data_IF_465754593594
#
_entry.id   IF_465754593594
#
_cell.length_a   1.000
_cell.length_b   1.000
_cell.length_c   1.000
_cell.angle_alpha   90.00
_cell.angle_beta   90.00
_cell.angle_gamma   90.00
#
_symmetry.space_group_name_H-M   'P 1'
#
loop_
_entity.id
_entity.type
_entity.pdbx_description
1 polymer ?
#
# COMPACT_ATOMS: atom_id res chain seq x y z
N UNK A 1 11.15 1.56 -22.54
CA UNK A 1 10.17 2.11 -21.26
C UNK A 1 8.89 2.83 -21.10
N UNK A 2 8.13 2.32 -20.25
CA UNK A 2 6.98 2.97 -20.01
C UNK A 2 6.90 4.18 -19.51
N UNK A 3 6.33 5.03 -20.78
CA UNK A 3 6.80 6.63 -20.39
C UNK A 3 5.10 7.13 -19.97
N UNK A 4 4.70 7.63 -18.75
CA UNK A 4 3.38 7.92 -18.16
C UNK A 4 2.47 8.76 -19.80
N UNK A 5 3.59 9.07 -20.37
CA UNK A 5 2.99 9.68 -21.83
C UNK A 5 2.19 8.75 -22.80
N UNK A 6 2.55 7.57 -22.44
CA UNK A 6 1.77 6.59 -23.23
C UNK A 6 0.79 5.92 -22.55
N UNK A 7 0.19 6.30 -22.36
CA UNK A 7 -1.38 6.28 -21.29
C UNK A 7 -2.08 7.50 -21.19
N UNK A 8 -2.24 8.23 -21.94
CA UNK A 8 -2.73 9.32 -22.06
C UNK A 8 -4.16 8.74 -22.74
N UNK A 9 -5.42 9.36 -21.65
CA UNK A 9 -6.92 8.71 -21.90
C UNK A 9 -7.09 7.72 -20.79
N UNK A 10 -6.56 7.55 -20.09
CA UNK A 10 -6.36 6.60 -18.64
C UNK A 10 -7.14 8.04 -17.30
N UNK A 11 -8.40 7.14 -16.65
CA UNK A 11 -9.27 7.71 -16.45
C UNK A 11 -9.04 7.06 -14.72
N UNK A 12 -8.34 6.31 -14.31
CA UNK A 12 -8.00 5.74 -13.25
C UNK A 12 -6.43 5.97 -12.97
N UNK A 13 -5.75 6.32 -11.81
CA UNK A 13 -4.77 6.45 -11.29
C UNK A 13 -3.51 5.15 -11.88
N UNK A 14 -2.43 5.92 -11.97
CA UNK A 14 -0.87 5.34 -12.86
C UNK A 14 0.03 5.66 -12.24
N UNK A 15 0.58 4.88 -11.38
CA UNK A 15 1.47 5.30 -10.16
C UNK A 15 2.57 4.67 -10.62
N UNK A 16 3.91 5.41 -10.94
CA UNK A 16 5.50 4.94 -10.66
C UNK A 16 5.91 4.93 -9.18
N UNK A 17 6.36 3.57 -9.23
CA UNK A 17 7.49 3.58 -7.90
C UNK A 17 6.45 3.44 -6.78
N UNK A 18 5.28 2.67 -7.03
CA UNK A 18 3.98 2.71 -5.89
C UNK A 18 4.26 1.99 -5.17
N UNK A 19 4.32 2.56 -3.35
CA UNK A 19 4.60 1.58 -2.27
C UNK A 19 3.14 0.47 -2.30
N UNK A 20 3.64 -0.96 -2.49
CA UNK A 20 3.04 -2.21 -2.34
C UNK A 20 2.24 -2.49 -0.94
N UNK A 21 3.77 -2.40 0.26
CA UNK A 21 3.52 -2.61 1.76
C UNK A 21 1.85 -2.19 2.18
N UNK A 22 1.79 -1.07 1.58
CA UNK A 22 0.57 -0.42 1.99
C UNK A 22 -1.15 -1.04 1.73
N UNK A 23 -0.83 -2.32 0.28
CA UNK A 23 -1.93 -2.78 -0.34
C UNK A 23 -1.98 -4.14 -0.25
N UNK A 24 -0.69 -5.16 0.73
CA UNK A 24 -0.58 -6.56 1.67
C UNK A 24 -1.19 -6.24 2.94
N UNK A 25 -1.82 -7.89 3.43
CA UNK A 25 -2.39 -7.56 4.79
C UNK A 25 -1.27 -8.02 5.54
N UNK A 26 -0.27 -8.51 5.12
CA UNK A 26 1.15 -8.81 5.74
C UNK A 26 1.78 -7.03 6.31
N UNK A 27 1.38 -5.81 5.90
CA UNK A 27 2.31 -5.30 5.50
C UNK A 27 3.67 -5.13 5.08
N UNK A 28 3.90 -5.84 4.31
CA UNK A 28 5.26 -6.14 3.44
C UNK A 28 4.86 -5.63 2.22
N UNK A 29 6.81 -5.84 1.79
CA UNK A 29 6.90 -5.34 -0.19
C UNK A 29 7.43 -4.35 -0.76
N UNK A 30 8.22 -4.29 -1.73
CA UNK A 30 8.45 -2.93 -1.85
C UNK A 30 7.70 -2.63 -3.11
N UNK A 31 8.15 -1.46 -4.28
CA UNK A 31 7.55 -0.96 -5.08
C UNK A 31 6.92 -1.93 -6.24
N UNK A 32 5.87 -1.49 -6.63
CA UNK A 32 5.72 -1.62 -8.20
C UNK A 32 6.95 -0.18 -9.20
N UNK A 33 7.19 -1.29 -9.89
CA UNK A 33 7.61 -0.12 -11.37
C UNK A 33 6.74 0.66 -11.54
N UNK A 34 5.41 0.48 -11.62
CA UNK A 34 4.22 1.13 -12.11
C UNK A 34 2.46 0.39 -11.42
N UNK A 35 1.89 1.39 -10.62
CA UNK A 35 0.49 0.88 -10.04
C UNK A 35 -0.07 1.36 -11.24
N UNK A 36 -1.46 0.58 -11.60
CA UNK A 36 -2.54 1.07 -12.19
C UNK A 36 -3.72 0.40 -11.04
N UNK A 37 -4.72 1.65 -10.92
CA UNK A 37 -6.11 0.96 -10.69
C UNK A 37 -7.06 2.00 -11.52
N UNK A 38 -7.68 0.89 -12.09
CA UNK A 38 -8.38 1.29 -13.73
C UNK A 38 -9.98 2.10 -12.58
N UNK A 39 -10.44 3.31 -13.32
CA UNK A 39 -11.75 4.02 -13.16
C UNK A 39 -13.14 2.55 -13.29
N UNK A 40 -12.95 2.11 -14.11
CA UNK A 40 -13.81 0.95 -14.96
C UNK A 40 -13.21 0.05 -15.71
N UNK A 41 -14.22 -0.77 -15.97
CA UNK A 41 -14.04 -1.84 -17.27
C UNK A 41 -13.00 -1.05 -18.75
N UNK A 42 -13.86 -0.01 -18.88
CA UNK A 42 -13.51 0.67 -19.88
C UNK A 42 -12.14 1.27 -20.36
N UNK A 43 -11.89 1.69 -19.00
CA UNK A 43 -10.43 2.59 -18.48
C UNK A 43 -9.43 0.74 -18.17
N UNK A 44 -10.06 -0.40 -17.84
CA UNK A 44 -9.02 -1.32 -17.96
C UNK A 44 -8.86 -1.75 -19.28
N UNK A 45 -9.73 -1.62 -20.17
CA UNK A 45 -9.73 -1.95 -21.74
C UNK A 45 -8.63 -1.54 -22.32
N UNK A 46 -8.89 0.08 -22.00
CA UNK A 46 -8.15 1.03 -22.63
C UNK A 46 -6.32 1.01 -22.44
N UNK A 47 -6.37 0.40 -20.78
CA UNK A 47 -5.39 0.26 -20.38
C UNK A 47 -4.23 -1.12 -21.21
N UNK A 48 -4.98 -2.15 -21.45
CA UNK A 48 -4.48 -3.43 -21.62
C UNK A 48 -4.12 -3.35 -23.31
N UNK A 49 -5.22 -2.59 -24.23
CA UNK A 49 -4.72 -2.16 -25.13
C UNK A 49 -3.40 -1.86 -26.07
N UNK A 50 -3.32 -0.28 -24.69
CA UNK A 50 -1.75 0.01 -24.99
C UNK A 50 -0.67 -0.44 -24.43
N UNK A 51 -0.98 -1.64 -23.32
CA UNK A 51 0.10 -1.72 -22.90
C UNK A 51 0.98 -2.68 -23.30
N UNK A 52 2.35 -2.47 -23.76
CA UNK A 52 3.08 -3.20 -24.58
C UNK A 52 2.96 -4.93 -24.34
N UNK A 53 3.53 -5.58 -24.80
CA UNK A 53 2.86 -7.48 -24.62
C UNK A 53 4.51 -7.82 -23.45
N UNK A 54 5.51 -7.20 -23.84
CA UNK A 54 6.55 -7.88 -22.87
C UNK A 54 6.55 -6.85 -21.55
N UNK A 55 5.72 -6.19 -21.19
CA UNK A 55 5.86 -5.60 -19.96
C UNK A 55 4.75 -6.65 -18.87
N UNK A 56 5.45 -6.98 -17.81
CA UNK A 56 4.65 -7.68 -16.89
C UNK A 56 3.57 -7.27 -16.31
N UNK A 57 2.68 -7.89 -16.25
CA UNK A 57 1.01 -7.38 -15.36
C UNK A 57 1.42 -8.53 -14.00
N UNK A 58 0.68 -7.99 -13.57
CA UNK A 58 0.33 -8.38 -12.08
C UNK A 58 -0.90 -7.97 -11.42
N UNK A 59 -2.26 -8.84 -11.21
CA UNK A 59 -3.04 -8.53 -10.78
C UNK A 59 -2.78 -8.43 -8.83
N UNK A 60 -3.75 -7.26 -8.39
CA UNK A 60 -3.52 -7.36 -6.86
C UNK A 60 -5.05 -7.02 -6.32
N UNK A 61 -5.49 -7.93 -5.59
CA UNK A 61 -6.81 -7.98 -5.12
C UNK A 61 -6.37 -7.26 -3.77
N UNK A 62 -7.01 -7.85 -2.63
CA UNK A 62 -6.95 -7.23 -1.47
C UNK A 62 -5.51 -7.37 -0.71
N UNK A 63 -4.64 -8.29 -1.22
CA UNK A 63 -3.18 -8.21 -0.52
C UNK A 63 -3.29 -9.04 0.49
N UNK A 64 -4.63 -10.17 0.53
CA UNK A 64 -4.34 -11.07 2.04
C UNK A 64 -3.77 -12.15 1.47
N UNK A 65 -3.79 -12.64 0.54
CA UNK A 65 -2.76 -13.85 -0.22
C UNK A 65 -1.02 -13.85 -0.20
N UNK A 66 -0.64 -12.63 -0.35
CA UNK A 66 0.41 -12.58 -1.02
C UNK A 66 1.67 -12.12 -0.33
N UNK A 67 2.96 -12.25 -0.66
CA UNK A 67 4.09 -12.17 0.08
C UNK A 67 4.69 -11.07 -0.78
N UNK A 68 4.44 -10.15 -1.11
CA UNK A 68 5.60 -9.73 -2.12
C UNK A 68 7.27 -9.09 -1.96
N UNK A 69 7.55 -9.36 -1.93
CA UNK A 69 9.33 -9.13 -2.21
C UNK A 69 9.86 -7.63 -1.89
N UNK A 70 10.88 -7.48 -0.70
CA UNK A 70 11.28 -5.78 -0.97
C UNK A 70 12.36 -5.59 -2.08
N UNK A 71 12.43 -6.33 -3.08
CA UNK A 71 12.37 -5.49 -4.24
C UNK A 71 11.41 -5.01 -5.02
N UNK A 72 10.28 -5.38 -4.63
CA UNK A 72 9.27 -4.83 -5.47
C UNK A 72 8.55 -5.93 -6.52
N UNK A 73 8.04 -5.00 -7.63
CA UNK A 73 6.97 -6.35 -8.73
C UNK A 73 7.87 -5.03 -10.06
N UNK A 74 7.88 -6.12 -11.08
CA UNK A 74 8.50 -5.23 -12.10
C UNK A 74 7.24 -5.11 -12.95
N UNK A 75 7.52 -4.10 -13.80
CA UNK A 75 6.15 -3.88 -14.99
C UNK A 75 4.99 -2.82 -14.11
N UNK A 76 3.65 -3.35 -14.40
CA UNK A 76 2.75 -2.95 -13.96
C UNK A 76 1.84 -3.87 -13.04
N UNK A 77 1.61 -3.57 -11.95
CA UNK A 77 0.48 -4.16 -11.03
C UNK A 77 -0.75 -3.27 -11.00
N UNK A 78 -1.87 -4.36 -11.64
CA UNK A 78 -3.14 -3.72 -11.90
C UNK A 78 -4.13 -4.14 -10.24
N UNK A 79 -4.55 -2.99 -9.97
CA UNK A 79 -5.36 -3.02 -8.72
C UNK A 79 -6.60 -2.99 -8.35
N UNK A 80 -7.20 -3.91 -8.49
CA UNK A 80 -8.83 -3.71 -9.32
C UNK A 80 -9.67 -3.38 -7.67
N UNK A 81 -9.29 -3.52 -6.35
CA UNK A 81 -9.92 -3.25 -4.89
C UNK A 81 -10.71 -1.94 -5.10
N UNK A 82 -9.78 -1.18 -5.68
CA UNK A 82 -10.28 0.31 -5.05
C UNK A 82 -11.63 0.62 -6.34
N UNK A 83 -11.53 -0.43 -7.39
CA UNK A 83 -12.47 0.22 -8.44
C UNK A 83 -13.51 -0.91 -8.85
N UNK A 84 -14.05 -1.26 -9.62
CA UNK A 84 -14.83 -2.47 -10.10
C UNK A 84 -15.46 -3.18 -8.78
N UNK A 85 -16.58 -2.87 -7.79
CA UNK A 85 -16.78 -3.50 -6.29
C UNK A 85 -18.11 -2.95 -6.79
N UNK A 86 -19.04 -3.03 -7.55
CA UNK A 86 -20.61 -3.06 -7.82
C UNK A 86 -21.11 -4.57 -7.59
N UNK A 87 -22.09 -4.80 -7.22
CA UNK A 87 -22.38 -5.59 -6.68
C UNK A 87 -24.08 -6.22 -7.36
N UNK A 88 -24.67 -6.81 -7.92
CA UNK A 88 -26.38 -7.09 -8.45
C UNK A 88 -26.62 -8.15 -8.42
N UNK A 89 -27.75 -8.73 -8.10
CA UNK A 89 -28.38 -10.31 -8.54
C UNK A 89 -29.66 -10.05 -9.20
N UNK A 90 -29.76 -11.47 -9.66
CA UNK A 90 -30.82 -11.75 -10.50
C UNK A 90 -31.72 -12.87 -10.08
N UNK A 91 -32.73 -13.11 -9.36
CA UNK A 91 -32.76 -14.06 -8.32
C UNK A 91 -32.09 -14.71 -7.24
N UNK A 92 -31.45 -15.25 -7.36
CA UNK A 92 -30.36 -16.22 -6.21
C UNK A 92 -29.26 -16.12 -6.64
N UNK A 93 -28.72 -15.48 -7.89
CA UNK A 93 -27.48 -15.67 -9.01
C UNK A 93 -27.12 -14.05 -8.75
N UNK A 94 -26.02 -14.22 -7.99
CA UNK A 94 -25.13 -12.76 -7.22
C UNK A 94 -24.05 -12.31 -8.52
N UNK A 95 -24.00 -11.69 -9.21
CA UNK A 95 -22.84 -10.82 -10.12
C UNK A 95 -22.27 -9.84 -9.17
N UNK A 96 -20.66 -9.95 -9.18
CA UNK A 96 -20.17 -9.39 -8.32
C UNK A 96 -18.66 -9.62 -9.24
N UNK A 97 -18.68 -8.00 -9.08
CA UNK A 97 -17.09 -7.56 -9.97
C UNK A 97 -16.15 -8.09 -9.21
N UNK A 98 -14.75 -8.69 -9.88
CA UNK A 98 -13.74 -8.86 -9.49
C UNK A 98 -13.10 -7.79 -7.80
N UNK A 99 -13.50 -7.06 -7.95
CA UNK A 99 -12.77 -5.70 -6.50
C UNK A 99 -13.59 -5.77 -5.44
N UNK A 100 -14.89 -6.46 -5.71
CA UNK A 100 -15.74 -6.30 -4.47
C UNK A 100 -14.96 -7.25 -2.99
N UNK A 101 -15.27 -7.25 -2.05
CA UNK A 101 -14.37 -8.42 -0.98
C UNK A 101 -15.46 -9.13 -0.68
N UNK A 102 -15.30 -10.16 -0.46
CA UNK A 102 -15.97 -11.50 -0.12
C UNK A 102 -17.06 -11.02 0.81
N UNK A 103 -15.99 -10.91 2.07
CA UNK A 103 -17.40 -10.67 2.71
C UNK A 103 -18.44 -9.30 2.84
N UNK A 104 -17.98 -8.29 1.55
CA UNK A 104 -19.81 -7.78 1.22
C UNK A 104 -20.70 -8.42 0.70
N UNK A 105 -19.97 -9.68 -0.78
CA UNK A 105 -21.02 -10.34 -1.07
C UNK A 105 -21.29 -11.06 -0.31
N UNK A 106 -20.84 -11.64 0.81
CA UNK A 106 -21.37 -12.24 1.32
C UNK A 106 -22.54 -11.47 1.95
N UNK A 107 -22.46 -10.67 2.57
CA UNK A 107 -23.40 -9.40 3.44
C UNK A 107 -24.32 -8.83 2.64
N UNK A 108 -24.35 -8.81 1.12
CA UNK A 108 -25.11 -8.58 -0.13
C UNK A 108 -25.96 -9.16 0.30
N UNK A 109 -26.01 -10.86 -0.40
CA UNK A 109 -26.39 -11.98 -0.57
C UNK A 109 -27.22 -12.47 0.62
N UNK A 110 -26.93 -12.06 1.83
CA UNK A 110 -27.64 -12.48 3.27
C UNK A 110 -28.66 -11.59 3.04
N UNK A 111 -28.78 -10.17 2.76
CA UNK A 111 -29.65 -8.84 2.81
C UNK A 111 -30.76 -9.26 1.76
N UNK A 112 -30.26 -10.21 0.61
CA UNK A 112 -31.04 -10.03 -0.64
C UNK A 112 -31.70 -11.86 -0.11
N UNK A 113 -31.72 -11.97 0.76
CA UNK A 113 -32.37 -13.51 0.87
C UNK A 113 -31.80 -14.46 0.31
N UNK A 114 -30.57 -14.65 -0.34
CA UNK A 114 -29.94 -15.83 -1.02
C UNK A 114 -28.50 -16.23 -0.18
N UNK A 115 -28.54 -17.68 0.37
CA UNK A 115 -28.15 -18.39 1.37
C UNK A 115 -27.08 -19.13 0.51
N UNK A 116 -26.63 -20.09 0.97
CA UNK A 116 -25.26 -20.68 0.48
C UNK A 116 -23.74 -20.31 0.22
N UNK A 117 -24.04 -18.52 0.01
CA UNK A 117 -22.68 -17.75 0.14
C UNK A 117 -22.17 -17.43 1.21
N UNK A 118 -22.74 -17.97 2.32
CA UNK A 118 -22.44 -17.03 4.05
C UNK A 118 -20.51 -17.52 4.04
N UNK A 119 -19.66 -19.09 3.78
CA UNK A 119 -18.67 -18.87 3.98
C UNK A 119 -17.97 -17.47 3.45
N UNK A 120 -18.15 -17.33 2.67
CA UNK A 120 -17.43 -15.68 1.96
C UNK A 120 -16.81 -15.17 3.06
N UNK A 121 -18.03 -14.50 3.99
CA UNK A 121 -17.84 -13.68 5.31
C UNK A 121 -16.85 -13.71 5.79
N UNK A 122 -15.91 -15.06 6.21
CA UNK A 122 -14.94 -15.69 6.73
C UNK A 122 -13.68 -15.75 5.61
N UNK A 123 -13.75 -15.36 4.69
CA UNK A 123 -12.52 -15.01 3.59
C UNK A 123 -12.30 -13.93 3.58
N UNK A 124 -10.43 -13.67 3.70
CA UNK A 124 -10.30 -12.10 3.35
C UNK A 124 -9.40 -12.34 2.35
N UNK A 125 -10.45 -11.66 1.43
CA UNK A 125 -9.99 -11.42 -0.25
C UNK A 125 -10.95 -10.07 -0.59
N UNK A 126 -10.98 -10.49 -2.69
CA UNK A 126 -11.99 -9.98 -3.12
C UNK A 126 -11.90 -11.57 -3.63
N UNK A 127 -13.52 -11.19 -5.13
CA UNK A 127 -13.91 -12.30 -5.46
C UNK A 127 -12.81 -12.73 -6.25
N UNK A 128 -12.26 -11.61 -7.45
CA UNK A 128 -11.30 -12.15 -8.22
C UNK A 128 -10.17 -12.78 -7.50
N UNK A 129 -9.74 -12.43 -6.28
CA UNK A 129 -9.02 -13.35 -5.68
C UNK A 129 -9.53 -14.54 -5.39
N UNK A 130 -10.56 -14.87 -4.55
CA UNK A 130 -11.24 -15.85 -4.64
C UNK A 130 -11.28 -17.17 -5.50
N UNK A 131 -11.82 -16.69 -6.53
CA UNK A 131 -11.41 -17.46 -7.66
C UNK A 131 -10.42 -18.11 -8.20
N UNK A 132 -8.84 -17.22 -8.38
CA UNK A 132 -8.21 -17.74 -8.61
C UNK A 132 -7.10 -18.47 -7.61
N UNK A 133 -7.86 -18.31 -6.43
CA UNK A 133 -7.34 -19.56 -5.59
C UNK A 133 -8.35 -20.77 -5.37
N UNK A 134 -9.62 -20.41 -5.46
CA UNK A 134 -10.63 -21.42 -5.56
C UNK A 134 -10.78 -21.64 -4.11
N UNK A 135 -10.73 -20.35 -3.33
CA UNK A 135 -11.11 -19.80 -1.63
C UNK A 135 -11.97 -21.04 -1.10
N UNK A 136 -12.01 -21.20 -0.01
CA UNK A 136 -12.95 -22.01 0.49
C UNK A 136 -12.63 -22.15 2.06
N UNK A 137 -13.62 -22.41 3.09
CA UNK A 137 -13.56 -22.38 4.38
C UNK A 137 -14.99 -23.24 4.67
N UNK A 138 -14.79 -23.96 5.92
CA UNK A 138 -16.25 -24.34 6.17
C UNK A 138 -17.21 -25.44 5.62
N UNK A 139 -16.22 -26.29 4.84
CA UNK A 139 -16.57 -27.54 3.57
C UNK A 139 -17.12 -26.87 2.15
N UNK A 140 -17.16 -25.66 2.25
CA UNK A 140 -17.29 -24.73 0.59
C UNK A 140 -16.21 -24.20 0.20
N UNK A 141 -16.47 -24.27 -1.25
CA UNK A 141 -15.26 -23.33 -2.48
C UNK A 141 -15.83 -22.72 -3.27
N UNK A 142 -14.86 -21.93 -3.96
CA UNK A 142 -16.07 -21.19 -4.91
C UNK A 142 -16.39 -22.04 -6.31
N UNK A 143 -15.48 -23.52 -6.41
CA UNK A 143 -15.85 -24.26 -7.13
C UNK A 143 -17.59 -24.45 -6.89
N UNK A 144 -17.89 -24.55 -5.91
CA UNK A 144 -19.04 -25.16 -5.77
C UNK A 144 -20.64 -23.93 -5.85
N UNK A 145 -20.46 -23.30 -6.01
CA UNK A 145 -21.04 -22.19 -6.12
C UNK A 145 -21.05 -21.19 -7.48
N UNK A 146 -19.64 -21.32 -7.58
CA UNK A 146 -18.98 -20.26 -9.28
C UNK A 146 -19.83 -21.08 -10.47
N UNK A 147 -20.69 -20.34 -10.98
CA UNK A 147 -21.16 -20.06 -12.36
C UNK A 147 -20.58 -19.90 -13.92
N UNK A 148 -19.60 -18.75 -13.62
CA UNK A 148 -18.80 -18.68 -14.35
C UNK A 148 -18.10 -16.89 -14.51
N UNK A 149 -16.99 -16.93 -15.06
CA UNK A 149 -15.82 -15.45 -14.44
C UNK A 149 -15.96 -14.66 -15.71
N UNK A 150 -16.27 -13.49 -15.57
CA UNK A 150 -15.77 -12.55 -16.91
C UNK A 150 -14.26 -12.14 -16.34
N UNK A 151 -13.60 -12.13 -17.78
CA UNK A 151 -12.28 -11.47 -17.55
C UNK A 151 -11.61 -10.81 -18.76
N UNK A 152 -10.64 -10.24 -19.09
CA UNK A 152 -10.19 -9.54 -20.61
C UNK A 152 -8.76 -9.85 -20.64
N UNK A 153 -8.80 -10.57 -21.48
CA UNK A 153 -7.40 -10.55 -22.16
C UNK A 153 -6.54 -9.35 -22.19
N UNK A 154 -5.35 -9.77 -22.48
CA UNK A 154 -4.22 -8.26 -23.26
C UNK A 154 -4.58 -7.84 -24.06
N UNK A 155 -5.30 -8.33 -25.50
CA UNK A 155 -6.09 -7.12 -26.40
C UNK A 155 -6.88 -6.50 -25.93
N UNK A 156 -7.56 -6.66 -24.55
CA UNK A 156 -8.67 -6.08 -24.17
C UNK A 156 -9.79 -6.24 -24.19
N UNK A 157 -9.93 -7.61 -25.14
CA UNK A 157 -11.31 -8.78 -25.42
C UNK A 157 -11.66 -9.21 -23.83
N UNK A 158 -13.03 -9.14 -24.28
CA UNK A 158 -14.12 -9.88 -22.81
C UNK A 158 -13.96 -11.10 -23.16
N UNK A 159 -13.52 -11.92 -21.80
CA UNK A 159 -13.86 -13.42 -22.17
C UNK A 159 -14.65 -13.81 -20.95
N UNK A 160 -15.42 -15.07 -21.46
CA UNK A 160 -16.07 -15.67 -20.44
C UNK A 160 -15.34 -17.37 -20.11
N UNK A 161 -15.49 -17.21 -18.92
CA UNK A 161 -14.67 -18.87 -18.33
C UNK A 161 -15.58 -19.60 -17.21
N UNK A 162 -16.02 -20.87 -17.67
CA UNK A 162 -16.79 -21.38 -17.13
C UNK A 162 -15.58 -22.16 -16.32
N UNK A 163 -16.63 -22.96 -14.49
CA UNK A 163 -15.76 -24.03 -14.11
C UNK A 163 -14.96 -24.74 -14.70
N UNK A 164 -15.26 -25.51 -15.68
CA UNK A 164 -14.68 -26.24 -16.62
C UNK A 164 -13.47 -26.11 -17.09
N UNK A 165 -13.34 -24.51 -17.59
CA UNK A 165 -12.10 -24.31 -18.18
C UNK A 165 -11.11 -23.63 -17.11
N UNK A 166 -11.90 -23.38 -15.99
CA UNK A 166 -10.82 -22.88 -14.66
C UNK A 166 -10.09 -24.16 -14.12
N UNK A 167 -10.83 -25.46 -14.53
CA UNK A 167 -10.08 -26.32 -13.90
C UNK A 167 -9.88 -26.61 -12.31
N UNK A 168 -10.63 -25.93 -11.32
CA UNK A 168 -11.05 -25.78 -9.90
C UNK A 168 -10.66 -26.92 -9.49
N UNK A 169 -9.93 -26.39 -8.23
CA UNK A 169 -9.17 -27.52 -7.57
C UNK A 169 -8.65 -27.16 -6.36
N UNK A 170 -8.21 -28.00 -5.03
CA UNK A 170 -7.61 -27.66 -3.84
C UNK A 170 -6.80 -26.14 -4.10
N UNK A 171 -6.87 -24.90 -3.75
CA UNK A 171 -6.15 -24.21 -3.78
C UNK A 171 -5.85 -23.75 -5.19
N UNK A 172 -6.33 -24.01 -6.04
CA UNK A 172 -5.57 -23.50 -7.28
C UNK A 172 -6.98 -23.42 -8.44
N UNK A 173 -6.49 -22.34 -9.40
CA UNK A 173 -7.40 -22.46 -11.08
C UNK A 173 -6.55 -22.63 -11.58
N UNK A 174 -7.28 -22.47 -13.61
CA UNK A 174 -6.36 -22.49 -14.01
C UNK A 174 -6.61 -21.51 -15.02
N UNK A 175 -7.01 -20.12 -14.28
CA UNK A 175 -6.59 -18.74 -15.46
C UNK A 175 -5.96 -18.68 -16.34
N UNK A 176 -5.85 -18.38 -17.26
CA UNK A 176 -4.92 -17.86 -18.25
C UNK A 176 -4.22 -17.07 -18.05
N UNK A 177 -2.96 -16.80 -17.92
CA UNK A 177 -1.94 -16.02 -17.73
C UNK A 177 -1.82 -14.70 -17.97
N UNK A 178 -2.69 -14.42 -19.52
CA UNK A 178 -2.99 -13.15 -19.94
C UNK A 178 -4.49 -12.74 -19.78
N UNK A 179 -5.27 -13.08 -18.56
CA UNK A 179 -6.56 -12.95 -18.70
C UNK A 179 -6.71 -12.43 -17.25
N UNK A 180 -7.07 -10.86 -16.93
CA UNK A 180 -7.33 -10.40 -15.98
C UNK A 180 -8.98 -10.72 -15.65
N UNK A 181 -9.56 -11.43 -14.46
CA UNK A 181 -10.89 -11.48 -13.86
C UNK A 181 -11.35 -10.32 -14.15
N UNK A 182 -12.20 -10.04 -14.18
CA UNK A 182 -13.25 -8.62 -14.06
C UNK A 182 -14.36 -9.08 -12.97
N UNK A 183 -15.08 -9.89 -13.58
CA UNK A 183 -16.63 -10.27 -12.34
C UNK A 183 -17.05 -11.51 -12.30
N UNK A 184 -17.53 -12.36 -11.45
CA UNK A 184 -18.00 -13.37 -11.38
C UNK A 184 -19.59 -14.07 -10.88
N UNK A 185 -19.79 -14.57 -11.43
CA UNK A 185 -21.44 -15.27 -11.04
C UNK A 185 -21.75 -16.34 -10.05
N UNK A 186 -22.05 -16.15 -9.32
CA UNK A 186 -22.31 -17.32 -8.11
C UNK A 186 -23.60 -17.69 -7.70
N UNK A 187 -23.76 -19.00 -8.03
CA UNK A 187 -25.63 -19.31 -7.89
C UNK A 187 -25.53 -19.62 -5.75
N UNK A 188 -26.37 -18.86 -5.43
CA UNK A 188 -27.23 -19.31 -4.08
C UNK A 188 -28.32 -19.88 -4.06
N UNK A 189 -29.10 -19.59 -3.31
CA UNK A 189 -30.30 -20.48 -2.82
C UNK A 189 -31.23 -19.81 -2.09
N UNK A 190 -32.64 -19.84 -2.62
CA UNK A 190 -33.47 -18.87 -1.92
C UNK A 190 -33.63 -19.37 -0.58
N UNK A 191 -32.80 -18.43 0.94
CA UNK A 191 -33.37 -18.67 2.00
C UNK A 191 -33.88 -17.72 3.17
N UNK A 192 -34.24 -18.02 4.39
CA UNK A 192 -34.37 -16.77 5.21
C UNK A 192 -32.98 -16.06 5.71
N UNK A 193 -33.58 -14.75 5.84
CA UNK A 193 -32.16 -13.50 6.54
C UNK A 193 -31.89 -13.83 7.43
N UNK A 194 -32.43 -14.45 8.75
CA UNK A 194 -32.05 -14.37 10.22
C UNK A 194 -31.23 -15.53 9.79
N UNK A 195 -31.48 -16.52 9.23
CA UNK A 195 -30.57 -17.87 9.06
C UNK A 195 -29.18 -17.94 8.82
N UNK A 196 -29.20 -17.00 7.35
CA UNK A 196 -28.27 -16.44 6.74
C UNK A 196 -27.09 -15.74 7.67
N UNK A 197 -27.68 -14.53 8.12
CA UNK A 197 -27.26 -13.97 9.07
C UNK A 197 -26.49 -14.64 10.43
N UNK A 198 -27.28 -15.74 11.11
CA UNK A 198 -26.81 -16.53 12.13
C UNK A 198 -26.07 -17.15 11.94
N UNK A 199 -25.78 -18.08 10.57
CA UNK A 199 -24.87 -18.53 10.24
C UNK A 199 -23.59 -17.85 9.80
N UNK A 200 -23.75 -16.60 9.21
CA UNK A 200 -22.61 -16.25 9.13
C UNK A 200 -21.87 -15.72 10.51
N UNK A 201 -22.32 -15.53 11.10
CA UNK A 201 -22.13 -15.15 13.24
C UNK A 201 -21.28 -16.04 13.23
N UNK A 202 -21.91 -17.46 13.72
CA UNK A 202 -21.32 -18.15 14.05
C UNK A 202 -20.05 -18.73 13.38
N UNK A 203 -19.75 -18.59 11.93
CA UNK A 203 -18.62 -18.53 10.80
C UNK A 203 -17.41 -17.79 11.71
N UNK A 204 -17.97 -16.46 12.10
CA UNK A 204 -16.83 -15.27 12.45
C UNK A 204 -16.87 -15.68 13.83
N UNK A 205 -17.50 -16.16 14.52
CA UNK A 205 -17.45 -16.37 15.94
C UNK A 205 -16.22 -17.47 16.05
N UNK A 206 -16.32 -18.51 15.41
CA UNK A 206 -15.43 -19.48 14.98
C UNK A 206 -14.05 -19.59 14.77
N UNK A 207 -14.01 -18.56 13.36
CA UNK A 207 -12.78 -17.75 13.52
C UNK A 207 -12.30 -17.03 14.23
N UNK A 208 -13.03 -16.20 14.86
CA UNK A 208 -12.34 -15.35 15.91
C UNK A 208 -11.55 -16.92 17.30
N UNK A 209 -12.37 -17.39 17.17
CA UNK A 209 -11.57 -18.45 18.18
C UNK A 209 -10.45 -19.45 17.50
N UNK A 210 -10.38 -19.68 16.79
CA UNK A 210 -9.12 -20.42 16.16
C UNK A 210 -8.04 -19.71 15.88
N UNK A 211 -8.70 -18.33 14.53
CA UNK A 211 -7.34 -17.47 14.08
C UNK A 211 -7.31 -16.54 14.61
N UNK A 212 -6.03 -15.83 14.29
CA UNK A 212 -5.41 -14.50 14.60
C UNK A 212 -6.17 -13.85 13.79
N UNK A 213 -6.58 -12.71 14.57
CA UNK A 213 -7.59 -11.80 14.33
C UNK A 213 -7.37 -10.72 14.34
N UNK A 214 -6.99 -9.24 13.13
CA UNK A 214 -6.65 -8.04 13.35
C UNK A 214 -5.11 -7.93 13.23
N UNK A 215 -4.80 -8.83 13.43
CA UNK A 215 -2.72 -8.96 12.96
C UNK A 215 -2.54 -8.79 11.44
N UNK A 216 -1.18 -8.38 11.34
CA UNK A 216 -0.89 -8.19 9.74
C UNK A 216 -0.09 -10.20 9.46
N UNK A 217 -1.18 -10.10 8.64
CA UNK A 217 -0.81 -11.45 8.14
C UNK A 217 -1.51 -11.93 7.17
N UNK A 218 -1.04 -13.27 5.87
CA UNK A 218 -1.64 -13.20 4.59
C UNK A 218 -2.27 -14.36 5.13
N UNK A 219 -2.93 -15.08 6.00
CA UNK A 219 -3.73 -16.21 6.47
C UNK A 219 -2.91 -17.07 6.44
N UNK A 220 -3.52 -18.95 5.96
CA UNK A 220 -3.04 -19.87 6.49
C UNK A 220 -1.37 -19.91 5.54
N UNK A 221 -0.01 -19.75 5.79
CA UNK A 221 0.86 -20.11 5.14
C UNK A 221 1.15 -21.12 4.30
N UNK A 222 0.95 -22.45 4.74
CA UNK A 222 1.36 -23.45 3.76
C UNK A 222 0.01 -24.00 3.53
N UNK A 223 -0.46 -24.83 2.57
CA UNK A 223 -1.07 -25.73 1.96
C UNK A 223 -1.09 -27.35 2.71
N UNK A 224 -2.35 -27.38 3.01
CA UNK A 224 -2.37 -29.15 4.11
C UNK A 224 -1.71 -29.71 3.03
N UNK A 225 -0.56 -30.69 3.86
CA UNK A 225 -0.14 -31.72 3.10
C UNK A 225 -1.28 -33.10 2.94
N UNK A 226 -1.35 -34.05 2.47
CA UNK A 226 -2.04 -34.94 1.90
C UNK A 226 -2.51 -36.03 3.47
N UNK A 227 -3.63 -35.88 3.60
CA UNK A 227 -3.91 -36.51 4.80
C UNK A 227 -3.63 -35.77 6.42
N UNK A 228 -2.89 -35.14 6.08
CA UNK A 228 -2.51 -34.27 7.19
C UNK A 228 -3.00 -32.56 7.11
N UNK A 229 -2.91 -32.39 8.47
CA UNK A 229 -3.24 -30.64 8.74
C UNK A 229 -1.81 -29.92 8.91
N UNK A 230 -1.31 -28.86 7.99
CA UNK A 230 -0.25 -28.28 8.14
C UNK A 230 -0.04 -28.09 9.33
N UNK A 231 -0.88 -27.32 9.90
CA UNK A 231 -0.99 -26.46 11.58
C UNK A 231 0.02 -27.72 12.51
N UNK A 232 -0.86 -28.54 12.92
CA UNK A 232 -0.28 -30.03 13.14
C UNK A 232 0.93 -30.33 13.17
N UNK A 233 1.72 -30.71 11.78
CA UNK A 233 3.29 -30.61 11.67
C UNK A 233 4.17 -29.64 12.19
N UNK A 234 3.54 -28.22 11.80
CA UNK A 234 4.38 -27.42 12.31
C UNK A 234 4.41 -27.29 14.25
N UNK A 235 3.03 -27.39 14.18
CA UNK A 235 2.90 -27.25 15.83
C UNK A 235 3.96 -28.85 16.73
N UNK A 236 3.80 -29.96 15.95
CA UNK A 236 5.25 -30.81 16.76
C UNK A 236 6.17 -30.84 16.24
N UNK A 237 6.52 -29.96 15.36
CA UNK A 237 7.80 -29.76 14.86
C UNK A 237 8.62 -28.53 15.95
N UNK A 238 7.88 -28.09 16.92
CA UNK A 238 7.93 -27.23 17.94
C UNK A 238 8.23 -25.89 17.49
N UNK A 239 7.36 -25.21 16.45
CA UNK A 239 7.97 -23.90 15.64
C UNK A 239 7.02 -22.76 16.16
N UNK A 240 6.11 -23.34 17.01
CA UNK A 240 4.91 -22.23 17.37
C UNK A 240 6.01 -20.93 18.13
N UNK A 241 5.62 -20.32 17.56
CA UNK A 241 6.37 -18.49 18.77
C UNK A 241 8.02 -18.72 18.22
N UNK A 242 8.36 -19.43 17.07
CA UNK A 242 9.38 -19.03 16.14
C UNK A 242 9.15 -17.88 15.91
N UNK A 243 10.62 -17.00 15.87
CA UNK A 243 10.87 -15.49 15.10
C UNK A 243 12.21 -15.37 14.60
N UNK A 244 11.95 -14.56 13.60
CA UNK A 244 13.00 -14.13 12.49
C UNK A 244 12.98 -12.34 12.29
N UNK A 245 13.62 -11.98 12.73
CA UNK A 245 13.32 -10.13 12.64
C UNK A 245 12.06 -9.69 13.42
N UNK A 246 11.46 -8.97 12.37
CA UNK A 246 9.86 -8.72 13.21
C UNK A 246 8.97 -9.65 12.81
N UNK A 247 9.41 -11.02 12.03
CA UNK A 247 8.45 -11.79 11.50
C UNK A 247 8.19 -12.86 12.62
N UNK A 248 7.23 -13.65 13.02
CA UNK A 248 6.79 -14.54 13.82
C UNK A 248 5.55 -15.68 13.66
N UNK A 249 6.24 -16.74 13.83
CA UNK A 249 4.89 -17.73 14.29
C UNK A 249 3.83 -17.36 15.06
N UNK A 250 2.68 -17.55 14.76
CA UNK A 250 1.28 -17.31 15.54
C UNK A 250 1.43 -18.46 17.12
N UNK A 251 1.27 -17.68 18.56
CA UNK A 251 0.77 -18.63 19.21
C UNK A 251 -0.55 -19.14 19.37
N UNK A 252 -1.41 -18.26 18.66
CA UNK A 252 -2.67 -18.75 18.55
C UNK A 252 -2.79 -20.36 17.42
N UNK A 253 -2.22 -19.61 16.21
CA UNK A 253 -2.59 -20.67 14.88
C UNK A 253 -1.46 -20.83 14.13
N UNK A 254 -0.15 -21.85 13.92
CA UNK A 254 0.99 -22.06 14.18
C UNK A 254 1.31 -22.15 12.57
N UNK A 255 0.24 -22.17 11.68
CA UNK A 255 0.61 -22.50 9.99
C UNK A 255 0.15 -20.21 9.77
N UNK A 256 0.49 -19.41 10.74
CA UNK A 256 -0.19 -18.68 10.47
C UNK A 256 1.58 -17.64 10.98
N UNK A 257 1.97 -16.99 10.18
CA UNK A 257 2.91 -16.13 10.06
C UNK A 257 2.43 -14.56 10.14
N UNK A 258 2.98 -13.91 11.49
CA UNK A 258 2.32 -12.55 11.83
C UNK A 258 3.91 -11.85 11.31
N UNK A 259 3.74 -10.38 10.72
CA UNK A 259 4.54 -9.40 10.74
C UNK A 259 3.96 -8.52 12.17
N UNK A 260 4.75 -8.13 13.29
CA UNK A 260 4.68 -8.01 14.53
C UNK A 260 4.88 -5.90 14.16
N UNK A 261 5.15 -5.79 13.35
CA UNK A 261 4.83 -4.30 12.53
C UNK A 261 6.51 -4.01 12.05
N UNK A 262 7.46 -4.21 12.05
CA UNK A 262 8.62 -4.20 11.28
C UNK A 262 9.37 -5.26 10.52
N UNK A 263 8.62 -6.58 10.31
CA UNK A 263 8.95 -7.18 9.83
C UNK A 263 9.50 -6.91 8.21
N UNK A 264 10.66 -7.39 7.15
CA UNK A 264 10.62 -7.27 6.30
C UNK A 264 9.69 -8.91 5.78
N UNK A 265 9.52 -8.22 4.11
CA UNK A 265 9.07 -9.38 3.45
C UNK A 265 10.07 -10.68 3.22
N UNK A 266 11.99 -9.91 3.62
CA UNK A 266 12.47 -11.42 3.67
C UNK A 266 12.64 -11.98 4.83
N UNK A 267 12.21 -11.08 6.19
CA UNK A 267 11.89 -12.27 7.76
C UNK A 267 11.02 -12.76 7.57
N UNK A 268 9.62 -12.70 6.66
CA UNK A 268 8.90 -13.44 6.49
C UNK A 268 8.81 -14.80 5.72
N UNK A 269 9.33 -14.85 4.87
CA UNK A 269 9.85 -15.68 3.76
C UNK A 269 10.73 -16.75 4.20
N UNK A 270 11.90 -16.05 4.96
CA UNK A 270 12.57 -16.70 5.51
C UNK A 270 12.55 -17.58 6.57
N UNK A 271 11.70 -17.28 7.66
CA UNK A 271 10.83 -17.71 8.75
C UNK A 271 9.94 -19.15 8.26
N UNK A 272 9.18 -18.58 6.92
CA UNK A 272 8.50 -19.52 6.53
C UNK A 272 9.15 -20.77 6.00
N UNK A 273 10.32 -20.78 5.49
CA UNK A 273 11.35 -21.42 5.20
C UNK A 273 12.42 -22.19 6.35
N UNK A 274 12.43 -21.31 7.68
CA UNK A 274 13.12 -22.42 8.39
C UNK A 274 11.71 -23.22 9.05
N UNK A 275 10.59 -22.56 9.46
CA UNK A 275 9.26 -23.80 9.56
C UNK A 275 9.58 -25.00 9.22
N UNK A 276 9.36 -24.74 7.42
CA UNK A 276 9.48 -26.12 6.07
C UNK A 276 10.84 -26.57 6.57
N UNK A 277 11.64 -26.55 6.94
CA UNK A 277 13.04 -26.99 7.53
C UNK A 277 12.89 -28.23 8.94
N UNK A 278 12.26 -26.97 9.35
CA UNK A 278 12.17 -27.81 11.28
C UNK A 278 11.02 -28.86 10.90
N UNK A 279 9.86 -28.82 10.00
CA UNK A 279 9.05 -30.03 9.41
C UNK A 279 9.18 -30.97 8.81
N UNK A 280 10.23 -30.92 8.08
CA UNK A 280 11.17 -31.80 7.16
C UNK A 280 11.81 -32.57 8.20
N UNK A 281 12.92 -32.05 9.22
CA UNK A 281 13.47 -32.45 10.19
C UNK A 281 12.88 -33.23 10.71
N UNK A 282 11.49 -33.13 11.65
CA UNK A 282 10.70 -33.58 12.43
C UNK A 282 10.03 -34.37 12.21
N UNK A 283 9.70 -35.27 10.58
CA UNK A 283 8.37 -35.72 9.80
C UNK A 283 8.56 -36.03 9.04
N UNK A 284 9.93 -35.48 8.07
CA UNK A 284 10.11 -36.14 6.82
C UNK A 284 8.99 -35.28 5.58
N UNK A 285 8.27 -34.34 6.51
CA UNK A 285 6.71 -34.14 5.39
C UNK A 285 7.36 -32.30 5.36
N UNK A 286 7.48 -32.55 3.55
CA UNK A 286 7.30 -30.90 2.96
C UNK A 286 6.11 -30.44 2.90
N UNK A 287 6.45 -29.21 3.73
CA UNK A 287 5.19 -28.00 3.63
C UNK A 287 5.17 -27.25 2.13
N UNK A 288 4.22 -26.99 1.61
CA UNK A 288 3.86 -26.33 0.15
C UNK A 288 3.15 -24.98 0.72
N UNK A 289 3.81 -23.69 0.33
CA UNK A 289 3.50 -22.06 0.63
C UNK A 289 2.49 -22.35 -0.32
N UNK A 290 1.23 -21.55 0.37
CA UNK A 290 -0.11 -21.23 -0.02
C UNK A 290 0.31 -19.94 -0.34
N UNK A 291 0.73 -19.46 0.82
CA UNK A 291 0.30 -17.71 0.08
C UNK A 291 1.70 -17.47 -0.86
N UNK A 292 0.91 -16.60 -1.79
CA UNK A 292 1.86 -16.58 -2.85
C UNK A 292 3.17 -15.61 -2.86
N UNK A 293 4.33 -16.12 -3.23
CA UNK A 293 5.60 -15.45 -3.04
C UNK A 293 5.90 -14.44 -4.26
N UNK A 294 6.38 -13.32 -4.75
CA UNK A 294 5.93 -12.94 -5.40
C UNK A 294 7.41 -11.73 -5.69
N UNK A 295 7.29 -10.85 -6.51
CA UNK A 295 8.64 -10.32 -6.88
C UNK A 295 9.91 -9.98 -6.94
N UNK A 296 10.46 -9.63 -6.54
CA UNK A 296 12.47 -9.30 -7.16
C UNK A 296 12.72 -9.57 -5.46
N UNK A 297 13.80 -10.16 -5.60
CA UNK A 297 14.65 -10.58 -4.58
C UNK A 297 15.47 -9.05 -4.05
N UNK A 298 16.07 -8.39 -3.16
CA UNK A 298 16.47 -7.77 -2.79
C UNK A 298 18.02 -7.74 -2.62
N UNK A 299 19.10 -7.85 -3.29
CA UNK A 299 20.85 -7.96 -4.06
C UNK A 299 21.18 -8.12 -2.38
N UNK A 300 21.95 -8.71 -1.73
CA UNK A 300 22.47 -8.67 -0.12
C UNK A 300 23.05 -7.23 0.01
N UNK A 301 23.91 -6.78 -0.80
CA UNK A 301 24.54 -5.14 -0.79
C UNK A 301 23.20 -4.27 -0.51
N UNK A 302 22.13 -4.30 -1.13
CA UNK A 302 21.18 -3.47 -1.62
C UNK A 302 20.38 -3.44 -0.15
N UNK A 303 20.27 -4.39 0.93
CA UNK A 303 19.74 -4.52 2.00
C UNK A 303 20.79 -3.80 2.89
N UNK A 304 21.80 -4.01 2.98
CA UNK A 304 22.72 -3.37 3.66
C UNK A 304 22.84 -2.09 2.97
N UNK A 305 23.00 -1.94 2.29
CA UNK A 305 22.66 0.18 1.63
C UNK A 305 21.46 0.33 1.80
N UNK A 306 20.33 0.01 2.13
CA UNK A 306 19.09 0.35 2.32
C UNK A 306 18.92 0.44 3.93
N UNK A 307 19.82 -0.55 5.06
CA UNK A 307 19.55 -0.20 6.16
C UNK A 307 20.54 1.25 6.72
N UNK A 308 21.32 1.31 5.65
CA UNK A 308 22.54 2.25 6.07
C UNK A 308 21.57 3.68 5.86
N UNK A 309 21.58 3.45 4.56
CA UNK A 309 20.82 4.46 3.56
C UNK A 309 19.65 5.31 4.30
N UNK A 310 18.92 4.44 5.09
CA UNK A 310 17.86 5.27 5.78
C UNK A 310 18.44 5.85 7.13
N UNK A 311 19.90 5.75 7.08
CA UNK A 311 20.39 7.22 8.31
C UNK A 311 21.17 7.83 7.45
N UNK A 312 21.73 7.89 6.70
CA UNK A 312 22.07 9.10 5.14
C UNK A 312 21.11 9.54 4.99
N UNK A 313 19.82 9.55 4.47
CA UNK A 313 18.95 10.14 4.42
C UNK A 313 17.93 10.94 4.66
N UNK A 314 18.24 11.08 5.92
CA UNK A 314 17.07 12.33 6.75
C UNK A 314 16.68 13.54 6.72
N UNK A 315 15.42 13.98 6.35
CA UNK A 315 15.05 15.76 6.03
C UNK A 315 13.99 15.79 7.43
N UNK A 316 14.70 16.53 8.12
CA UNK A 316 13.68 17.51 9.10
C UNK A 316 12.73 18.66 8.10
N UNK A 317 11.54 18.49 8.32
CA UNK A 317 10.40 19.32 7.71
C UNK A 317 10.32 20.14 8.74
N UNK A 318 10.80 21.77 8.76
CA UNK A 318 10.36 22.88 9.83
C UNK A 318 8.71 23.13 9.27
N UNK A 319 7.57 23.00 10.67
CA UNK A 319 6.66 23.55 10.31
C UNK A 319 6.02 24.64 11.61
N UNK A 320 4.92 25.18 11.72
CA UNK A 320 3.92 25.50 12.81
C UNK A 320 4.75 26.96 13.23
N UNK A 321 5.09 27.31 14.61
CA UNK A 321 5.18 28.62 15.32
C UNK A 321 4.28 29.26 16.04
N UNK A 322 4.30 30.42 16.28
CA UNK A 322 3.50 31.31 17.22
C UNK A 322 2.68 32.02 16.30
N UNK A 323 3.52 32.22 15.19
CA UNK A 323 2.85 33.58 13.82
C UNK A 323 1.33 32.83 13.82
N UNK A 324 0.61 34.43 13.01
CA UNK A 324 -0.52 33.83 12.25
C UNK A 324 -0.65 33.03 11.02
N UNK A 325 0.92 32.49 10.63
CA UNK A 325 0.75 31.92 9.51
C UNK A 325 1.09 30.30 10.15
N UNK A 326 1.16 30.27 10.85
CA UNK A 326 1.68 28.35 12.03
C UNK A 326 1.02 27.43 11.13
N UNK A 327 -0.74 27.91 11.03
CA UNK A 327 -1.30 27.20 10.18
C UNK A 327 -0.94 26.43 8.59
N UNK A 328 -0.61 27.86 7.79
CA UNK A 328 0.02 27.56 6.55
C UNK A 328 1.17 26.91 6.48
N UNK A 329 1.94 27.37 7.27
CA UNK A 329 3.40 25.76 7.76
C UNK A 329 2.99 24.50 7.59
N UNK A 330 1.94 24.82 8.58
CA UNK A 330 2.08 22.93 8.80
C UNK A 330 1.44 22.20 7.65
N UNK A 331 0.65 23.16 6.81
CA UNK A 331 0.21 22.82 5.30
C UNK A 331 1.02 22.32 4.14
N UNK A 332 1.85 23.75 4.08
CA UNK A 332 3.23 23.44 3.58
C UNK A 332 4.08 22.17 3.85
N UNK A 333 4.31 22.24 5.25
CA UNK A 333 4.95 20.81 5.62
C UNK A 333 4.49 19.41 5.55
N UNK A 334 3.21 19.42 5.30
CA UNK A 334 2.62 18.07 5.06
C UNK A 334 2.94 17.68 3.24
N UNK A 335 3.17 18.68 2.30
CA UNK A 335 3.47 18.61 1.15
C UNK A 335 4.34 18.04 0.86
N UNK A 336 5.32 18.97 1.95
CA UNK A 336 6.98 18.90 1.86
C UNK A 336 7.49 17.20 1.93
N UNK A 337 6.44 17.31 3.48
CA UNK A 337 7.27 15.75 3.62
C UNK A 337 6.81 14.52 3.07
N UNK A 338 5.43 14.60 2.09
CA UNK A 338 4.70 13.69 1.21
C UNK A 338 5.88 13.51 0.18
N UNK A 339 6.42 14.82 -0.49
CA UNK A 339 7.15 14.70 -1.56
C UNK A 339 9.13 13.99 -1.49
N UNK A 340 9.37 14.77 -0.45
CA UNK A 340 10.74 14.00 0.55
C UNK A 340 10.45 12.23 0.59
N UNK A 341 9.33 11.75 0.74
CA UNK A 341 9.34 10.77 1.22
C UNK A 341 9.21 9.81 -0.24
N UNK A 342 8.69 10.57 -0.69
CA UNK A 342 8.25 10.07 -2.65
C UNK A 342 9.31 9.99 -3.09
N UNK A 343 10.46 10.77 -2.72
CA UNK A 343 12.07 10.83 -3.49
C UNK A 343 12.86 10.06 -2.28
N UNK A 344 12.41 9.30 -2.05
CA UNK A 344 12.87 8.17 -0.68
C UNK A 344 13.64 8.61 0.44
N UNK A 345 13.39 9.87 0.73
CA UNK A 345 14.13 10.20 2.12
C UNK A 345 13.13 10.17 3.30
N UNK A 346 13.72 9.78 3.89
CA UNK A 346 13.12 9.52 5.79
C UNK A 346 13.06 10.97 6.31
N UNK A 347 11.51 11.64 5.56
CA UNK A 347 10.82 13.03 6.24
C UNK A 347 10.30 12.90 7.44
N UNK A 348 10.86 13.87 8.46
CA UNK A 348 10.81 14.03 9.87
C UNK A 348 9.76 15.52 9.91
N UNK A 349 8.34 15.69 10.40
CA UNK A 349 7.97 16.76 10.38
C UNK A 349 8.15 17.02 11.97
N UNK A 350 8.76 18.46 11.91
CA UNK A 350 9.57 19.04 13.62
C UNK A 350 8.49 20.15 13.64
N UNK A 351 7.75 20.40 14.41
CA UNK A 351 6.80 21.90 14.89
C UNK A 351 7.75 22.68 15.87
N UNK A 352 7.50 24.22 15.21
CA UNK A 352 9.04 25.20 15.71
C UNK A 352 8.58 25.89 16.70
N UNK A 353 8.90 25.14 18.28
CA UNK A 353 8.71 25.91 19.43
C UNK A 353 10.00 25.77 20.15
N UNK A 354 10.22 26.41 21.36
CA UNK A 354 11.16 26.50 22.04
C UNK A 354 12.31 25.43 22.39
N UNK A 355 11.99 24.09 22.31
CA UNK A 355 12.40 23.21 22.31
C UNK A 355 13.07 22.49 21.08
N UNK A 356 12.97 23.28 19.86
CA UNK A 356 13.41 22.85 18.64
C UNK A 356 14.81 22.53 18.25
N UNK A 357 15.49 23.36 19.34
CA UNK A 357 17.04 22.52 19.38
C UNK A 357 17.09 20.71 19.56
N UNK A 358 16.74 20.81 21.00
CA UNK A 358 17.01 19.56 21.55
C UNK A 358 15.69 18.47 20.71
N UNK A 359 15.23 18.90 19.75
CA UNK A 359 14.42 18.06 18.77
C UNK A 359 15.58 17.89 17.50
N UNK A 360 16.25 19.01 17.50
CA UNK A 360 16.97 19.05 15.54
C UNK A 360 18.06 18.12 16.31
N UNK A 361 18.33 18.24 17.71
CA UNK A 361 19.43 17.41 18.19
C UNK A 361 19.48 15.79 17.97
N UNK A 362 18.14 15.66 18.61
CA UNK A 362 17.74 13.95 18.53
C UNK A 362 17.47 13.39 17.58
N UNK A 363 17.00 14.40 16.52
CA UNK A 363 16.62 13.95 15.56
C UNK A 363 18.04 13.35 14.51
N UNK A 364 19.22 14.45 14.54
CA UNK A 364 20.13 14.75 13.76
C UNK A 364 19.74 14.44 12.18
N UNK A 365 19.11 15.60 11.96
CA UNK A 365 18.51 15.37 10.25
C UNK A 365 20.34 16.06 9.62
N UNK A 366 20.16 15.65 7.88
CA UNK A 366 21.67 15.81 7.29
C UNK A 366 21.07 17.17 6.49
N UNK A 367 19.73 17.53 6.46
CA UNK A 367 19.07 18.71 5.84
C UNK A 367 18.07 19.10 6.58
N UNK A 368 17.63 19.88 6.61
CA UNK A 368 16.64 20.84 6.86
C UNK A 368 15.16 21.29 6.09
N UNK A 369 14.60 21.10 5.64
CA UNK A 369 13.38 21.71 4.90
C UNK A 369 12.54 22.98 5.46
N UNK A 370 12.88 24.28 5.29
CA UNK A 370 12.23 24.83 6.20
C UNK A 370 10.64 25.34 5.45
N UNK A 371 9.82 24.93 5.98
CA UNK A 371 8.29 25.28 5.25
C UNK A 371 7.51 26.35 6.32
N UNK A 372 8.05 26.82 7.45
CA UNK A 372 8.00 28.28 7.96
C UNK A 372 7.51 29.18 6.94
N UNK A 373 6.20 30.09 7.14
CA UNK A 373 6.14 31.32 6.41
C UNK A 373 6.36 32.39 8.04
N UNK A 374 6.58 33.64 7.28
CA UNK A 374 6.42 34.82 7.94
C UNK A 374 7.57 34.62 8.91
N UNK A 375 7.40 35.80 10.14
CA UNK A 375 8.41 35.92 10.98
C UNK A 375 9.09 34.45 11.29
N UNK A 376 10.19 34.77 11.75
CA UNK A 376 10.99 33.61 11.60
C UNK A 376 11.44 32.72 10.78
N UNK A 377 9.98 32.37 10.20
CA UNK A 377 10.57 31.46 8.92
C UNK A 377 11.06 32.16 7.44
N UNK A 378 11.16 33.40 7.46
CA UNK A 378 11.57 34.14 6.27
C UNK A 378 12.38 35.45 6.73
N UNK A 379 12.36 35.50 7.48
CA UNK A 379 13.10 36.74 8.07
C UNK A 379 14.79 36.67 8.20
N UNK A 380 15.57 35.30 8.66
CA UNK A 380 16.84 34.86 8.76
C UNK A 380 17.08 34.04 9.82
N UNK A 381 15.67 34.24 11.00
CA UNK A 381 15.57 33.80 12.42
C UNK A 381 16.24 32.74 11.92
N UNK A 382 15.48 31.31 11.33
CA UNK A 382 15.39 30.31 11.40
C UNK A 382 16.97 29.70 10.87
N UNK A 383 16.99 30.24 9.98
CA UNK A 383 18.31 30.14 8.77
C UNK A 383 19.70 30.24 9.78
N UNK A 384 19.66 31.68 10.95
CA UNK A 384 20.75 31.99 11.98
C UNK A 384 20.86 30.84 12.89
N UNK A 385 19.87 30.03 13.11
CA UNK A 385 19.75 29.08 14.59
C UNK A 385 20.12 28.14 13.53
N UNK A 386 20.12 27.18 12.22
CA UNK A 386 20.17 26.21 11.47
C UNK A 386 21.99 26.31 10.78
N UNK A 387 22.45 27.58 10.66
CA UNK A 387 23.56 27.82 10.91
C UNK A 387 24.59 27.71 11.54
N UNK A 388 24.26 27.99 12.65
CA UNK A 388 25.25 27.54 14.04
C UNK A 388 25.17 26.18 14.36
N UNK A 389 23.98 25.35 14.13
CA UNK A 389 23.97 23.90 14.25
C UNK A 389 24.68 22.86 13.21
N UNK A 390 25.31 23.41 11.83
CA UNK A 390 26.26 23.18 11.02
C UNK A 390 25.02 22.61 9.97
N UNK A 391 23.66 22.62 10.16
CA UNK A 391 22.30 21.80 9.16
C UNK A 391 22.51 22.67 8.06
N UNK A 392 22.41 21.90 6.70
CA UNK A 392 22.04 22.53 5.75
C UNK A 392 20.68 22.69 5.58
N UNK A 393 20.13 23.70 5.20
CA UNK A 393 18.84 23.47 4.58
C UNK A 393 17.93 24.39 3.70
N UNK A 394 17.04 24.49 3.05
CA UNK A 394 16.07 24.92 1.93
C UNK A 394 15.58 26.10 2.19
N UNK A 395 16.48 27.22 1.66
CA UNK A 395 16.02 29.08 1.86
C UNK A 395 17.11 29.53 1.55
N UNK A 396 17.24 30.72 1.24
CA UNK A 396 17.72 31.87 0.90
C UNK A 396 18.44 31.87 2.03
N UNK A 397 20.00 32.53 2.57
CA UNK A 397 20.75 32.46 3.45
C UNK A 397 20.19 33.73 4.34
N UNK A 398 20.88 33.80 5.34
CA UNK A 398 20.66 34.98 6.69
C UNK A 398 20.27 36.08 6.61
N UNK A 399 21.38 36.64 5.53
CA UNK A 399 21.30 37.83 5.27
C UNK A 399 20.58 38.70 3.74
N UNK A 400 20.32 37.22 3.24
CA UNK A 400 18.97 37.41 2.01
C UNK A 400 17.80 37.64 2.78
N UNK A 401 17.19 36.73 3.61
CA UNK A 401 16.16 36.51 4.18
C UNK A 401 15.71 37.80 5.05
N UNK A 402 16.93 38.24 5.96
CA UNK A 402 16.72 39.36 6.46
C UNK A 402 16.50 40.92 5.84
N UNK A 403 16.97 40.77 4.58
CA UNK A 403 17.22 42.15 3.58
C UNK A 403 16.06 42.09 2.62
N UNK A 404 15.05 40.81 2.46
CA UNK A 404 14.45 40.58 1.48
C UNK A 404 13.06 40.92 2.36
N UNK A 405 12.97 40.98 4.02
CA UNK A 405 11.79 40.87 5.01
C UNK A 405 11.57 42.71 5.38
N UNK A 406 13.06 43.39 4.82
CA UNK A 406 13.13 44.71 5.06
C UNK A 406 12.64 45.54 3.95
N UNK A 407 11.86 46.00 3.66
CA UNK A 407 11.33 46.93 2.67
C UNK A 407 11.42 48.03 2.43
N UNK A 408 12.48 48.41 2.92
CA UNK A 408 12.86 49.73 2.36
C UNK A 408 14.31 49.40 1.93
N UNK A 409 15.01 48.22 2.50
CA UNK A 409 16.32 47.33 2.40
C UNK A 409 16.23 46.64 1.11
N UNK A 410 15.55 45.78 1.17
CA UNK A 410 15.55 45.36 -0.37
C UNK A 410 15.12 46.34 -1.56
N UNK A 411 14.30 47.32 -1.43
CA UNK A 411 13.99 48.08 -2.56
C UNK A 411 14.95 49.25 -2.82
N UNK A 412 16.18 49.19 -1.80
CA UNK A 412 17.19 50.38 -2.40
C UNK A 412 17.97 48.71 -2.84
N UNK A 413 18.64 47.66 -2.50
CA UNK A 413 19.14 47.08 -2.88
C UNK A 413 18.62 46.38 -4.39
N UNK A 414 17.20 46.04 -4.83
CA UNK A 414 16.89 45.88 -6.48
C UNK A 414 17.05 47.27 -6.94
N UNK A 415 17.21 48.40 -6.86
CA UNK A 415 16.91 49.38 -7.16
C UNK A 415 18.62 49.83 -7.66
N UNK A 416 19.36 49.51 -7.07
CA UNK A 416 21.05 49.26 -7.29
C UNK A 416 21.10 48.59 -8.47
N UNK A 417 20.47 47.92 -8.72
CA UNK A 417 20.98 46.62 -9.29
C UNK A 417 20.07 46.48 -10.62
N UNK A 418 19.43 48.32 -10.89
CA UNK A 418 18.51 48.11 -12.07
C UNK A 418 16.80 47.68 -12.35
N UNK A 419 16.15 46.73 -11.14
CA UNK A 419 15.44 46.29 -10.94
C UNK A 419 13.82 47.70 -10.86
N UNK A 420 13.21 47.74 -11.51
CA UNK A 420 12.30 48.19 -11.25
C UNK A 420 11.33 47.92 -9.88
N UNK A 421 11.32 49.39 -8.85
CA UNK A 421 10.43 49.26 -7.35
C UNK A 421 9.07 50.31 -7.88
N UNK A 422 8.93 49.66 -6.89
CA UNK A 422 7.68 51.11 -6.60
C UNK A 422 8.50 51.96 -5.70
N UNK A 423 7.89 53.52 -5.90
CA UNK A 423 8.61 54.43 -5.51
C UNK A 423 8.49 54.60 -4.26
N UNK A 424 9.10 55.31 -3.70
CA UNK A 424 9.11 55.03 -1.52
C UNK A 424 8.10 56.11 -1.58
N UNK A 425 7.35 56.24 -0.44
CA UNK A 425 6.38 57.38 0.45
C UNK A 425 6.73 58.15 1.24
N UNK A 426 6.86 59.12 1.44
CA UNK A 426 7.02 59.94 3.22
C UNK A 426 6.11 59.41 4.02
N UNK A 427 6.12 59.95 4.99
CA UNK A 427 4.79 59.46 6.12
C UNK A 427 3.37 59.98 5.73
N UNK A 428 3.26 61.22 5.09
CA UNK A 428 2.30 61.87 5.04
C UNK A 428 1.65 61.49 3.66
N UNK A 429 2.14 60.37 2.36
CA UNK A 429 1.90 59.58 1.40
C UNK A 429 2.23 60.53 -0.03
N UNK A 430 2.89 61.29 0.41
CA UNK A 430 3.89 62.08 -0.71
C UNK A 430 5.46 61.04 -1.44
N UNK A 431 4.90 61.26 -2.78
CA UNK A 431 6.18 60.26 -3.20
C UNK A 431 7.54 61.22 -3.20
N UNK A 432 8.24 60.18 -2.49
CA UNK A 432 10.19 60.92 -2.41
C UNK A 432 10.61 61.06 -3.34
N UNK A 433 10.74 62.09 -4.14
CA UNK A 433 11.01 62.72 -5.37
C UNK A 433 12.54 61.95 -5.37
N UNK A 434 12.93 60.86 -6.54
CA UNK A 434 13.90 60.53 -7.10
C UNK A 434 14.44 61.05 -8.16
N UNK A 435 15.63 62.74 -7.17
CA UNK A 435 16.23 63.28 -7.69
C UNK A 435 17.95 62.97 -7.69
N UNK A 436 18.50 62.90 -8.37
CA UNK A 436 19.81 62.60 -8.65
C UNK A 436 20.59 61.34 -7.73
#
# INVERSE_FOLDING_TARGET
MLSAERFSGLKGTFLPMAELAGLTWMRVGGPADWLFSPQDISDLQTFLKQCPADVQLTCLGAGSNSLIRDGGIAGVVIHLSAYLTRIKHNDTVIHAEAGCADSEVARYAAKAGVGGLEFLVSIPGTIGGGVIMNAGCYGKEFKDVLIDVEGMTRSGETVLLTPKDLQLSYRRSKVPEDVVITSARLRGQPADQTEIRATMKQMLSNRAASQPVGVRTGGSTFANPDGRKAWQQIHDAGCRGMQRGGARVSEKHCNFLINQGNATAADIEQLGEDVRAAVIAHSGTELRWEIRRMGRLTHPKQQQEQKMAAHDRRVAVLMGGWTSEAAVSRVSASFCSKAARLAGWDSVEVELNRNVLDKLDDIQPDRVFNALHGQIGEDGSVQGLLNILNIPYTHSGVLASATAMDKISSRLIFSSVGITVPPLLDPAGRYLCSAC
#
